data_IF_042254065012
#
_entry.id   IF_042254065012
#
_cell.length_a   1.000
_cell.length_b   1.000
_cell.length_c   1.000
_cell.angle_alpha   90.00
_cell.angle_beta   90.00
_cell.angle_gamma   90.00
#
_symmetry.space_group_name_H-M   'P 1'
#
loop_
_entity.id
_entity.type
_entity.pdbx_description
1 polymer ?
#
# COMPACT_ATOMS: atom_id res chain seq x y z
N UNK A 1 -26.27 -12.35 -16.05
CA UNK A 1 -25.72 -11.47 -16.78
C UNK A 1 -24.29 -11.29 -16.13
N UNK A 2 -23.32 -11.20 -17.40
CA UNK A 2 -22.14 -11.29 -16.58
C UNK A 2 -21.73 -9.61 -16.30
N UNK A 3 -21.01 -9.60 -15.08
CA UNK A 3 -20.63 -8.40 -14.30
C UNK A 3 -19.40 -8.21 -14.94
N UNK A 4 -19.03 -7.05 -15.42
CA UNK A 4 -17.40 -6.92 -15.95
C UNK A 4 -16.89 -5.53 -14.91
N UNK A 5 -15.98 -6.54 -14.67
CA UNK A 5 -15.34 -5.58 -13.83
C UNK A 5 -13.95 -4.75 -14.29
N UNK A 6 -14.43 -3.46 -13.98
CA UNK A 6 -13.61 -2.27 -14.78
C UNK A 6 -12.46 -2.24 -13.60
N UNK A 7 -11.19 -2.74 -14.13
CA UNK A 7 -9.72 -3.04 -13.14
C UNK A 7 -9.37 -1.32 -13.03
N UNK A 8 -9.97 -0.33 -13.73
CA UNK A 8 -9.76 0.83 -13.58
C UNK A 8 -10.38 1.70 -11.92
N UNK A 9 -11.43 1.00 -11.30
CA UNK A 9 -12.47 1.08 -9.99
C UNK A 9 -11.72 0.66 -9.22
N UNK A 10 -10.79 0.06 -9.18
CA UNK A 10 -10.11 -0.65 -8.31
C UNK A 10 -9.49 -0.58 -7.22
N UNK A 11 -8.88 1.10 -7.72
CA UNK A 11 -7.84 1.63 -7.19
C UNK A 11 -8.40 3.38 -7.20
N UNK A 12 -8.22 3.79 -5.91
CA UNK A 12 -8.79 5.14 -5.92
C UNK A 12 -8.00 5.98 -4.62
N UNK A 13 -8.35 7.02 -5.17
CA UNK A 13 -7.26 8.16 -4.49
C UNK A 13 -8.52 9.17 -3.48
N UNK A 14 -8.39 9.22 -2.47
CA UNK A 14 -9.50 10.11 -1.43
C UNK A 14 -8.31 11.13 -0.58
N UNK A 15 -8.26 12.29 -0.64
CA UNK A 15 -7.62 12.83 0.13
C UNK A 15 -7.57 13.43 1.64
N UNK A 16 -8.68 12.60 1.76
CA UNK A 16 -8.82 12.58 3.41
C UNK A 16 -8.49 10.90 4.18
N UNK A 17 -7.91 10.26 3.01
CA UNK A 17 -7.34 9.08 3.63
C UNK A 17 -6.08 9.03 3.23
N UNK A 18 -5.68 8.83 4.07
CA UNK A 18 -3.91 8.81 3.88
C UNK A 18 -3.07 9.55 2.92
N UNK A 19 -3.91 10.60 3.10
CA UNK A 19 -2.89 11.57 2.51
C UNK A 19 -3.53 12.00 0.49
N UNK A 20 -4.02 11.16 0.45
CA UNK A 20 -4.69 11.17 -1.07
C UNK A 20 -3.90 9.62 -1.70
N UNK A 21 -3.00 8.67 -0.74
CA UNK A 21 -2.32 8.19 -1.24
C UNK A 21 -3.24 6.88 -2.49
N UNK A 22 -2.61 6.52 -3.34
CA UNK A 22 -3.35 5.52 -3.60
C UNK A 22 -4.11 4.13 -2.72
N UNK A 23 -5.32 3.91 -3.08
CA UNK A 23 -5.41 2.94 -1.94
C UNK A 23 -6.82 1.68 -2.80
N UNK A 24 -6.72 0.68 -1.92
CA UNK A 24 -8.15 0.01 -2.82
C UNK A 24 -8.73 0.11 -2.60
N UNK A 25 -9.67 0.35 -3.30
CA UNK A 25 -11.19 0.68 -3.49
C UNK A 25 -11.47 0.59 -2.84
N UNK A 26 -12.64 0.82 -1.79
CA UNK A 26 -13.50 0.64 -0.69
C UNK A 26 -12.92 -0.06 0.74
N UNK A 27 -11.79 0.25 0.52
CA UNK A 27 -11.16 -0.44 1.67
C UNK A 27 -9.76 1.04 2.27
N UNK A 28 -9.32 0.84 3.40
CA UNK A 28 -7.86 1.50 3.93
C UNK A 28 -6.96 0.69 3.76
N UNK A 29 -6.95 0.11 2.64
CA UNK A 29 -5.70 -0.30 2.59
C UNK A 29 -4.45 0.17 0.95
N UNK A 30 -3.48 0.42 1.83
CA UNK A 30 -2.70 1.53 0.85
C UNK A 30 -2.20 0.69 -0.67
N UNK A 31 -1.74 0.92 -1.75
CA UNK A 31 -1.02 0.25 -2.66
C UNK A 31 0.41 0.21 -2.43
N UNK A 32 1.19 1.41 -1.90
CA UNK A 32 2.32 1.37 -0.60
C UNK A 32 2.34 0.00 0.47
N UNK A 33 1.63 -0.55 0.77
CA UNK A 33 1.69 -1.84 1.70
C UNK A 33 1.32 -2.70 1.12
N UNK A 34 1.22 -2.76 0.30
CA UNK A 34 0.95 -3.92 -1.08
C UNK A 34 2.51 -4.30 -1.46
N UNK A 35 2.77 -3.05 -1.86
CA UNK A 35 4.20 -3.01 -2.29
C UNK A 35 5.37 -3.21 -1.76
N UNK A 36 5.42 -3.03 -0.31
CA UNK A 36 6.00 -3.23 0.58
C UNK A 36 6.33 -4.92 1.27
N UNK A 37 5.38 -5.34 0.77
CA UNK A 37 4.99 -6.49 0.94
C UNK A 37 5.24 -7.55 -0.11
N UNK A 38 5.05 -7.23 -1.38
CA UNK A 38 5.62 -7.79 -2.29
C UNK A 38 7.03 -7.51 -2.38
N UNK A 39 7.92 -6.30 -2.26
CA UNK A 39 9.31 -6.74 -2.45
C UNK A 39 10.23 -6.91 -0.90
N UNK A 40 9.15 -7.78 0.00
CA UNK A 40 9.71 -8.78 1.12
C UNK A 40 9.78 -10.00 0.79
N UNK A 41 9.23 -10.21 -0.57
CA UNK A 41 8.77 -11.58 -1.36
C UNK A 41 7.96 -12.28 -0.78
N UNK A 42 6.70 -11.59 -0.44
CA UNK A 42 5.29 -12.44 -0.41
C UNK A 42 4.47 -12.23 -2.04
N UNK A 43 3.97 -13.93 -2.47
CA UNK A 43 3.03 -13.48 -3.07
C UNK A 43 1.79 -12.81 -2.88
N UNK A 44 1.16 -12.62 -3.90
CA UNK A 44 -0.21 -12.62 -4.47
C UNK A 44 -1.12 -12.74 -3.13
N UNK A 45 -0.86 -14.77 -3.37
CA UNK A 45 -2.13 -15.09 -2.44
C UNK A 45 -1.42 -14.96 -0.85
N UNK A 46 -0.33 -14.79 -0.79
CA UNK A 46 0.08 -14.20 0.60
C UNK A 46 -0.51 -13.30 1.44
N UNK A 47 -0.49 -12.13 0.30
CA UNK A 47 -0.71 -11.13 0.94
C UNK A 47 -2.12 -10.77 1.10
N UNK A 48 -2.83 -11.53 0.26
CA UNK A 48 -4.11 -11.25 0.38
C UNK A 48 -4.51 -12.15 1.53
N UNK A 49 -4.41 -13.52 1.85
CA UNK A 49 -4.72 -13.95 3.09
C UNK A 49 -4.32 -13.41 4.29
N UNK A 50 -2.84 -12.86 4.10
CA UNK A 50 -2.52 -11.56 5.74
C UNK A 50 -3.42 -10.83 5.94
N UNK A 51 -3.99 -10.23 5.04
CA UNK A 51 -5.30 -8.70 5.34
C UNK A 51 -6.23 -9.50 5.85
N UNK A 52 -6.88 -10.51 5.09
CA UNK A 52 -8.17 -11.38 5.06
C UNK A 52 -9.18 -10.96 4.82
N UNK A 53 -9.03 -9.78 4.52
CA UNK A 53 -10.55 -9.10 3.69
C UNK A 53 -10.50 -8.56 1.85
N UNK A 54 -8.82 -8.93 1.39
CA UNK A 54 -9.06 -8.63 0.45
C UNK A 54 -8.90 -9.79 -0.40
N UNK A 55 -9.35 -9.34 -1.69
CA UNK A 55 -9.75 -10.79 -2.75
C UNK A 55 -7.81 -10.81 -3.75
N UNK A 56 -8.33 -12.08 -4.57
CA UNK A 56 -6.77 -11.80 -5.03
C UNK A 56 -6.73 -10.80 -6.32
N UNK A 57 -8.29 -10.63 -6.93
CA UNK A 57 -8.27 -9.21 -8.00
C UNK A 57 -8.05 -8.09 -7.41
N UNK A 58 -7.89 -7.64 -6.42
CA UNK A 58 -7.76 -6.63 -5.61
C UNK A 58 -6.36 -6.25 -4.93
N UNK A 59 -5.61 -7.53 -4.41
CA UNK A 59 -3.90 -7.39 -4.51
C UNK A 59 -3.07 -7.04 -5.96
N UNK A 60 -4.03 -7.99 -7.21
CA UNK A 60 -3.04 -7.73 -8.13
C UNK A 60 -3.62 -6.43 -8.96
N UNK A 61 -4.64 -5.76 -8.35
CA UNK A 61 -4.70 -4.54 -9.38
C UNK A 61 -3.63 -3.57 -8.40
N UNK A 62 -3.70 -3.77 -6.88
CA UNK A 62 -2.82 -3.03 -6.51
C UNK A 62 -1.08 -3.27 -7.03
N UNK A 63 -0.60 -4.47 -7.18
CA UNK A 63 0.28 -4.63 -7.45
C UNK A 63 1.00 -4.18 -9.41
N UNK A 64 -0.36 -4.59 -9.88
CA UNK A 64 -0.10 -3.68 -11.30
C UNK A 64 0.12 -2.39 -11.30
N UNK A 65 -0.86 -1.73 -10.72
CA UNK A 65 -0.70 -0.04 -9.96
C UNK A 65 0.54 0.19 -9.71
N UNK A 66 1.23 -0.53 -8.61
CA UNK A 66 2.64 -0.21 -8.64
C UNK A 66 3.48 -0.41 -9.55
N UNK A 67 3.71 -1.03 -10.12
CA UNK A 67 4.34 -1.38 -11.51
C UNK A 67 4.32 -0.19 -12.43
N UNK A 68 2.95 0.08 -12.47
CA UNK A 68 2.15 1.44 -13.89
C UNK A 68 3.09 2.58 -13.34
N UNK A 69 3.28 2.57 -11.99
CA UNK A 69 3.72 4.23 -11.32
C UNK A 69 4.74 3.48 -9.89
N UNK A 70 5.65 2.92 -10.47
CA UNK A 70 6.99 2.90 -9.32
C UNK A 70 7.71 3.69 -8.83
N UNK A 71 7.73 4.91 -9.30
CA UNK A 71 8.71 5.57 -9.40
C UNK A 71 7.98 6.51 -8.19
N UNK A 72 6.47 7.11 -8.44
CA UNK A 72 5.33 7.42 -7.23
C UNK A 72 5.58 6.89 -6.21
N UNK A 73 5.30 5.27 -5.74
CA UNK A 73 5.39 4.36 -4.77
C UNK A 73 6.62 4.03 -4.47
N UNK A 74 7.85 3.88 -5.02
CA UNK A 74 8.89 3.79 -4.14
C UNK A 74 9.55 5.28 -3.40
N UNK A 75 8.88 6.33 -4.09
CA UNK A 75 9.54 7.43 -3.22
C UNK A 75 8.28 7.15 -1.95
N UNK A 76 7.02 7.17 -1.99
CA UNK A 76 6.47 6.86 -0.59
C UNK A 76 6.88 6.04 0.07
N UNK A 77 7.21 5.07 -0.27
CA UNK A 77 8.13 4.16 0.65
C UNK A 77 9.28 4.82 1.42
N UNK A 78 10.01 5.36 0.77
CA UNK A 78 11.27 5.95 1.26
C UNK A 78 10.96 7.30 2.09
N UNK A 79 9.73 7.72 1.89
CA UNK A 79 9.24 9.06 2.33
C UNK A 79 8.78 8.38 3.90
N UNK A 80 8.20 7.68 3.99
CA UNK A 80 7.89 6.81 5.02
C UNK A 80 8.50 6.13 6.05
N UNK A 81 9.84 5.29 5.40
CA UNK A 81 10.73 4.86 6.05
C UNK A 81 11.51 5.97 7.16
N UNK A 82 11.61 7.10 5.88
CA UNK A 82 12.39 8.07 6.49
C UNK A 82 12.05 8.89 7.87
N UNK A 83 10.75 8.52 7.34
CA UNK A 83 9.40 9.37 8.56
C UNK A 83 10.05 8.62 9.70
N UNK A 84 9.81 6.77 9.84
CA UNK A 84 9.69 5.80 10.66
C UNK A 84 10.91 6.10 11.52
N UNK A 85 12.02 6.21 10.78
CA UNK A 85 13.51 6.47 11.58
C UNK A 85 13.43 7.87 12.11
N UNK A 86 13.31 8.90 11.26
CA UNK A 86 13.21 9.64 12.28
C UNK A 86 12.45 9.95 13.63
N UNK A 87 10.79 9.73 13.80
CA UNK A 87 10.53 9.32 14.85
C UNK A 87 10.94 8.50 16.01
N UNK A 88 11.32 7.11 15.57
CA UNK A 88 12.53 6.21 16.41
C UNK A 88 13.44 6.85 16.87
N UNK A 89 14.25 8.02 16.26
CA UNK A 89 15.35 8.63 17.06
C UNK A 89 14.99 9.18 17.80
N UNK A 90 13.96 10.09 17.52
CA UNK A 90 13.50 11.02 18.73
C UNK A 90 13.35 10.48 19.74
N UNK A 91 12.82 8.80 20.02
CA UNK A 91 12.11 8.45 20.68
C UNK A 91 13.12 7.90 21.98
N UNK A 92 14.72 7.46 20.89
CA UNK A 92 15.47 6.95 21.25
C UNK A 92 16.49 8.35 22.43
N UNK A 93 16.63 9.48 21.92
CA UNK A 93 16.78 10.68 22.27
C UNK A 93 15.83 10.78 23.87
N UNK A 94 15.13 10.72 23.49
CA UNK A 94 13.94 10.96 24.73
C UNK A 94 14.71 9.83 26.06
N UNK A 95 14.25 8.28 25.40
CA UNK A 95 14.89 7.47 26.99
C UNK A 95 16.05 7.69 27.40
N UNK A 96 16.92 8.38 26.53
CA UNK A 96 18.32 8.36 27.57
C UNK A 96 18.28 9.35 28.36
N UNK A 97 17.15 10.40 28.34
CA UNK A 97 17.12 11.60 29.26
C UNK A 97 16.79 11.02 30.39
#
# INVERSE_FOLDING_TARGET
MSTITDIGTLISRNPDIHGGCPIIAGTGVTVRRIAIWYKQGLIAEEIADRIGHLTLTQVYAALTYYHANREEIDADIAAEEAEGDRIEALHKARRQL
#
